data_IF_962815802248
#
_entry.id   IF_962815802248
#
_cell.length_a   1.000
_cell.length_b   1.000
_cell.length_c   1.000
_cell.angle_alpha   90.00
_cell.angle_beta   90.00
_cell.angle_gamma   90.00
#
_symmetry.space_group_name_H-M   'P 1'
#
loop_
_entity.id
_entity.type
_entity.pdbx_description
1 polymer ?
#
# COMPACT_ATOMS: atom_id res chain seq x y z
N UNK A 1 19.20 -10.94 -1.67
CA UNK A 1 18.32 -11.36 -0.11
C UNK A 1 17.60 -10.30 -0.07
N UNK A 2 16.14 -10.76 0.16
CA UNK A 2 14.91 -9.93 -0.30
C UNK A 2 15.49 -8.73 0.97
N UNK A 3 15.11 -7.42 0.86
CA UNK A 3 14.80 -6.65 2.05
C UNK A 3 13.76 -6.76 2.81
N UNK A 4 13.89 -7.43 4.14
CA UNK A 4 12.89 -7.20 4.93
C UNK A 4 12.49 -6.14 5.44
N UNK A 5 13.58 -5.05 4.91
CA UNK A 5 13.33 -3.32 5.42
C UNK A 5 12.25 -3.12 4.47
N UNK A 6 12.39 -3.06 3.04
CA UNK A 6 11.34 -2.75 2.42
C UNK A 6 10.06 -3.61 1.96
N UNK A 7 10.30 -4.94 2.44
CA UNK A 7 9.18 -6.02 2.57
C UNK A 7 8.17 -6.12 3.80
N UNK A 8 8.61 -6.32 4.81
CA UNK A 8 8.07 -6.01 5.91
C UNK A 8 7.62 -4.60 6.28
N UNK A 9 8.85 -4.20 6.53
CA UNK A 9 8.97 -2.69 6.99
C UNK A 9 8.25 -1.23 6.09
N UNK A 10 7.89 -1.84 5.11
CA UNK A 10 6.55 -0.58 4.15
C UNK A 10 5.96 -1.50 3.08
N UNK A 11 6.39 -2.00 2.66
CA UNK A 11 5.19 -2.86 1.23
C UNK A 11 4.18 -3.41 1.99
N UNK A 12 4.37 -4.09 2.74
CA UNK A 12 3.27 -5.11 3.58
C UNK A 12 2.57 -4.17 4.72
N UNK A 13 2.79 -3.15 5.21
CA UNK A 13 2.18 -1.84 5.84
C UNK A 13 1.62 -0.93 4.82
N UNK A 14 1.85 -0.82 3.79
CA UNK A 14 1.37 0.46 2.65
C UNK A 14 0.05 -0.30 2.02
N UNK A 15 0.33 -1.89 1.44
CA UNK A 15 -0.66 -2.53 1.10
C UNK A 15 -2.02 -2.97 2.22
N UNK A 16 -1.63 -2.89 2.88
CA UNK A 16 -2.84 -3.00 4.08
C UNK A 16 -3.34 -1.63 4.70
N UNK A 17 -2.68 -0.51 3.97
CA UNK A 17 -3.02 0.52 4.78
C UNK A 17 -4.11 0.86 3.98
N UNK A 18 -3.83 1.13 2.56
CA UNK A 18 -4.35 1.28 1.17
C UNK A 18 -5.57 0.74 1.10
N UNK A 19 -5.60 -0.57 1.16
CA UNK A 19 -6.84 -1.24 1.48
C UNK A 19 -8.31 -1.53 2.43
N UNK A 20 -7.54 -1.06 3.59
CA UNK A 20 -8.52 -0.23 4.87
C UNK A 20 -8.46 0.93 4.41
N UNK A 21 -8.12 2.11 3.76
CA UNK A 21 -8.58 2.73 3.59
C UNK A 21 -9.71 2.87 2.45
N UNK A 22 -9.47 2.31 1.17
CA UNK A 22 -10.10 2.06 0.14
C UNK A 22 -11.59 1.55 0.51
N UNK A 23 -11.31 0.28 1.47
CA UNK A 23 -12.61 -0.77 1.43
C UNK A 23 -13.44 0.02 2.98
N UNK A 24 -12.79 0.49 3.89
CA UNK A 24 -13.60 0.73 5.08
C UNK A 24 -13.88 2.16 5.13
N UNK A 25 -12.64 3.23 4.97
CA UNK A 25 -12.63 4.58 4.91
C UNK A 25 -13.45 5.12 4.15
N UNK A 26 -13.73 4.75 2.67
CA UNK A 26 -13.89 5.15 1.58
C UNK A 26 -15.73 5.49 1.92
N UNK A 27 -16.34 4.46 2.47
CA UNK A 27 -17.86 4.56 2.23
C UNK A 27 -18.35 5.24 3.20
N UNK A 28 -17.37 6.27 4.23
CA UNK A 28 -17.83 6.89 5.34
C UNK A 28 -17.37 8.32 4.90
N UNK A 29 -16.95 8.55 3.99
CA UNK A 29 -16.53 10.02 3.95
C UNK A 29 -17.52 10.71 2.68
N UNK A 30 -18.55 10.15 2.60
CA UNK A 30 -19.74 10.28 1.94
C UNK A 30 -19.25 11.31 0.76
N UNK A 31 -19.62 12.95 0.47
CA UNK A 31 -18.85 13.36 -1.24
C UNK A 31 -17.94 13.42 -1.55
N UNK A 32 -16.79 12.77 -0.90
CA UNK A 32 -15.67 12.19 -1.43
C UNK A 32 -15.31 10.84 -1.42
N UNK A 33 -15.92 10.03 -1.16
CA UNK A 33 -15.66 8.70 -1.32
C UNK A 33 -14.79 8.73 -2.18
N UNK A 34 -15.58 8.80 -3.20
CA UNK A 34 -14.51 7.94 -4.48
C UNK A 34 -13.25 8.61 -4.76
N UNK A 35 -12.26 9.40 -4.19
CA UNK A 35 -11.71 10.33 -3.54
C UNK A 35 -10.74 9.55 -3.15
N UNK A 36 -11.47 9.32 -1.61
CA UNK A 36 -10.86 8.16 -0.80
C UNK A 36 -10.48 6.96 -1.03
N UNK A 37 -11.21 6.19 -1.86
CA UNK A 37 -10.90 4.63 -2.54
C UNK A 37 -10.03 4.68 -3.64
N UNK A 38 -9.83 5.67 -4.42
CA UNK A 38 -9.07 6.37 -5.53
C UNK A 38 -7.62 6.67 -4.49
N UNK A 39 -7.19 7.19 -3.56
CA UNK A 39 -6.35 7.45 -2.90
C UNK A 39 -5.45 6.05 -1.66
N UNK A 40 -6.10 5.20 -1.27
CA UNK A 40 -6.12 4.57 -0.62
C UNK A 40 -6.14 3.24 -2.04
N UNK A 41 -6.38 2.78 -2.93
CA UNK A 41 -6.26 2.05 -3.80
C UNK A 41 -5.09 2.41 -3.94
N UNK A 42 -4.69 3.66 -4.71
CA UNK A 42 -3.23 4.03 -4.89
C UNK A 42 -1.85 3.58 -4.17
N UNK A 43 -2.16 3.82 -2.86
CA UNK A 43 -1.39 3.73 -1.82
C UNK A 43 -0.93 2.28 -1.43
N UNK A 44 -2.01 1.47 -1.87
CA UNK A 44 -2.34 -0.28 -1.77
C UNK A 44 -1.07 -0.47 -3.40
N UNK A 45 -1.58 -0.29 -4.35
CA UNK A 45 -0.36 -0.38 -5.28
C UNK A 45 0.65 -0.11 -5.11
N UNK A 46 1.03 1.38 -4.52
CA UNK A 46 2.55 1.67 -4.34
C UNK A 46 3.33 0.52 -3.42
N UNK A 47 2.04 -0.04 -2.54
CA UNK A 47 2.36 -0.62 -1.18
C UNK A 47 3.15 -2.31 -2.19
N UNK A 48 2.46 -2.28 -3.51
CA UNK A 48 2.95 -3.81 -3.83
C UNK A 48 4.14 -3.52 -4.99
N UNK A 49 4.54 -2.28 -5.36
CA UNK A 49 5.95 -2.42 -6.08
C UNK A 49 6.76 -2.02 -4.84
N UNK A 50 6.87 -1.79 -3.95
CA UNK A 50 7.43 -1.66 -2.61
C UNK A 50 8.08 -3.23 -2.44
N UNK A 51 6.89 -3.78 -2.04
CA UNK A 51 6.77 -5.62 -1.80
C UNK A 51 8.27 -5.72 -3.06
N UNK A 52 7.08 -5.61 -4.58
CA UNK A 52 8.11 -6.57 -5.41
C UNK A 52 9.56 -5.71 -5.40
N UNK A 53 9.41 -4.87 -5.16
CA UNK A 53 11.15 -4.39 -5.00
C UNK A 53 11.79 -4.28 -4.40
N UNK A 54 11.40 -4.93 -3.21
CA UNK A 54 12.17 -5.53 -1.46
C UNK A 54 12.41 -6.59 -2.13
N UNK A 55 11.76 -7.92 -2.74
CA UNK A 55 11.98 -9.22 -2.94
C UNK A 55 13.14 -9.19 -3.94
N UNK A 56 13.28 -8.80 -5.01
CA UNK A 56 14.37 -8.46 -6.04
C UNK A 56 15.31 -7.91 -5.66
N UNK A 57 15.60 -6.79 -4.62
CA UNK A 57 16.43 -6.21 -3.86
C UNK A 57 17.77 -7.05 -3.75
N UNK A 58 18.67 -6.85 -4.40
CA UNK A 58 20.13 -6.84 -4.07
C UNK A 58 21.10 -6.01 -3.76
N UNK A 59 21.70 -6.69 -2.05
CA UNK A 59 22.48 -5.68 -1.42
C UNK A 59 23.94 -5.73 -2.12
N UNK A 60 24.06 -4.36 -2.72
CA UNK A 60 25.71 -4.87 -3.23
C UNK A 60 26.57 -4.44 -1.92
#
# INVERSE_FOLDING_TARGET
MASKQLTIGVGIPMIITGALIAIFWAPLVGDVSETVEFIGSLIGIIGVVFFIAGLFYTKE
#
